data_IF_419519070072
#
_entry.id   IF_419519070072
#
_cell.length_a   1.000
_cell.length_b   1.000
_cell.length_c   1.000
_cell.angle_alpha   90.00
_cell.angle_beta   90.00
_cell.angle_gamma   90.00
#
_symmetry.space_group_name_H-M   'P 1'
#
loop_
_entity.id
_entity.type
_entity.pdbx_description
1 polymer ?
#
# COMPACT_ATOMS: atom_id res chain seq x y z
N UNK A 1 -16.83 -85.30 -10.45
CA UNK A 1 -16.54 -83.60 -10.74
C UNK A 1 -17.88 -83.44 -11.50
N UNK A 2 -18.03 -82.05 -11.18
CA UNK A 2 -19.56 -81.59 -11.47
C UNK A 2 -20.53 -81.18 -10.44
N UNK A 3 -20.18 -80.73 -8.85
CA UNK A 3 -21.20 -79.76 -8.36
C UNK A 3 -20.20 -79.09 -7.49
N UNK A 4 -19.49 -78.34 -7.92
CA UNK A 4 -18.59 -77.37 -7.07
C UNK A 4 -18.45 -75.99 -8.02
N UNK A 5 -19.38 -75.58 -9.13
CA UNK A 5 -19.18 -73.97 -9.77
C UNK A 5 -20.23 -73.46 -9.39
N UNK A 6 -21.52 -73.98 -9.19
CA UNK A 6 -22.84 -72.71 -8.99
C UNK A 6 -22.33 -71.98 -7.49
N UNK A 7 -21.98 -72.28 -6.62
CA UNK A 7 -21.73 -71.86 -5.71
C UNK A 7 -20.72 -70.47 -5.14
N UNK A 8 -19.72 -70.60 -6.18
CA UNK A 8 -18.70 -69.33 -5.96
C UNK A 8 -18.86 -68.22 -7.03
N UNK A 9 -20.34 -68.14 -8.10
CA UNK A 9 -20.34 -66.99 -9.06
C UNK A 9 -21.44 -66.18 -8.10
N UNK A 10 -21.55 -66.51 -7.07
CA UNK A 10 -22.79 -65.49 -6.04
C UNK A 10 -22.24 -64.91 -5.16
N UNK A 11 -20.79 -65.08 -5.09
CA UNK A 11 -19.80 -64.33 -3.82
C UNK A 11 -19.25 -63.43 -4.41
N UNK A 12 -18.88 -62.75 -5.30
CA UNK A 12 -18.09 -61.90 -5.97
C UNK A 12 -18.54 -60.69 -6.51
N UNK A 13 -19.81 -59.95 -6.31
CA UNK A 13 -20.09 -59.15 -6.74
C UNK A 13 -21.17 -58.27 -5.71
N UNK A 14 -20.46 -58.07 -4.41
CA UNK A 14 -20.56 -56.51 -3.82
C UNK A 14 -20.67 -55.35 -4.63
N UNK A 15 -21.57 -54.84 -5.56
CA UNK A 15 -20.95 -53.98 -6.34
C UNK A 15 -21.69 -52.74 -4.77
N UNK A 16 -20.96 -52.26 -4.25
CA UNK A 16 -21.26 -50.82 -3.34
C UNK A 16 -22.24 -49.95 -4.29
N UNK A 17 -22.95 -50.04 -4.51
CA UNK A 17 -23.87 -48.97 -5.41
C UNK A 17 -23.99 -47.98 -4.04
N UNK A 18 -23.38 -47.22 -4.12
CA UNK A 18 -23.45 -45.69 -3.74
C UNK A 18 -24.37 -44.68 -4.27
N UNK A 19 -26.02 -44.74 -3.33
CA UNK A 19 -26.43 -44.40 -4.24
C UNK A 19 -26.44 -42.63 -3.96
N UNK A 20 -25.37 -41.79 -4.65
CA UNK A 20 -25.40 -40.12 -4.87
C UNK A 20 -26.67 -39.73 -5.20
N UNK A 21 -27.22 -39.23 -4.87
CA UNK A 21 -28.42 -37.82 -5.08
C UNK A 21 -28.18 -37.21 -6.02
N UNK A 22 -28.78 -37.31 -7.47
CA UNK A 22 -28.70 -36.29 -8.17
C UNK A 22 -30.38 -35.24 -8.29
N UNK A 23 -30.54 -34.48 -7.87
CA UNK A 23 -31.67 -34.01 -7.94
C UNK A 23 -31.86 -32.92 -9.13
N UNK A 24 -32.55 -33.21 -10.24
CA UNK A 24 -32.41 -32.30 -11.55
C UNK A 24 -33.02 -33.28 -12.22
N UNK A 25 -33.40 -32.04 -13.90
CA UNK A 25 -34.63 -32.37 -14.24
C UNK A 25 -34.23 -32.85 -15.62
N UNK A 26 -32.82 -33.13 -16.00
CA UNK A 26 -32.08 -33.64 -17.45
C UNK A 26 -31.50 -34.91 -17.48
N UNK A 27 -31.72 -35.88 -16.32
CA UNK A 27 -31.26 -36.98 -16.00
C UNK A 27 -29.93 -37.53 -15.91
N UNK A 28 -28.63 -36.15 -15.44
CA UNK A 28 -27.47 -36.11 -16.08
C UNK A 28 -26.94 -36.93 -13.67
N UNK A 29 -26.10 -38.10 -14.22
CA UNK A 29 -25.61 -37.97 -12.89
C UNK A 29 -25.18 -37.45 -12.10
N UNK A 30 -24.95 -37.46 -10.53
CA UNK A 30 -24.45 -36.94 -9.42
C UNK A 30 -22.85 -36.97 -9.61
N UNK A 31 -22.36 -35.66 -9.64
CA UNK A 31 -21.07 -35.26 -9.53
C UNK A 31 -20.37 -36.61 -8.28
N UNK A 32 -19.44 -37.25 -8.61
CA UNK A 32 -18.33 -38.29 -7.63
C UNK A 32 -18.19 -37.67 -6.81
N UNK A 33 -17.64 -36.52 -6.48
CA UNK A 33 -17.54 -36.19 -4.78
C UNK A 33 -18.58 -34.95 -4.11
N UNK A 34 -20.06 -35.48 -5.01
CA UNK A 34 -21.45 -34.90 -4.44
C UNK A 34 -21.75 -36.16 -3.46
N UNK A 35 -22.27 -35.82 -2.22
CA UNK A 35 -23.74 -36.21 -1.78
C UNK A 35 -24.82 -36.19 -2.21
N UNK A 36 -24.86 -34.80 -2.69
CA UNK A 36 -26.17 -34.06 -2.86
C UNK A 36 -25.58 -33.16 -4.15
N UNK A 37 -26.25 -33.77 -4.98
CA UNK A 37 -26.20 -32.81 -6.78
C UNK A 37 -27.36 -31.62 -6.72
N UNK A 38 -27.59 -30.86 -6.74
CA UNK A 38 -28.76 -30.30 -7.23
C UNK A 38 -28.09 -29.28 -8.71
N UNK A 39 -29.20 -29.51 -9.40
CA UNK A 39 -28.86 -28.65 -10.71
C UNK A 39 -30.54 -28.59 -11.58
N UNK A 40 -30.47 -27.23 -11.01
CA UNK A 40 -31.68 -26.12 -12.14
C UNK A 40 -31.08 -25.05 -12.91
N UNK A 41 -32.28 -24.79 -13.34
CA UNK A 41 -32.16 -23.15 -13.87
C UNK A 41 -32.32 -22.24 -13.52
N UNK A 42 -33.71 -22.90 -13.00
CA UNK A 42 -34.89 -22.10 -12.34
C UNK A 42 -35.22 -22.16 -11.01
N UNK A 43 -34.36 -23.21 -10.46
CA UNK A 43 -35.00 -23.60 -8.74
C UNK A 43 -34.07 -23.07 -7.69
N UNK A 44 -33.89 -23.03 -6.89
CA UNK A 44 -32.92 -22.81 -5.44
C UNK A 44 -33.32 -24.01 -4.38
N UNK A 45 -32.38 -24.17 -3.76
CA UNK A 45 -32.65 -25.26 -2.66
C UNK A 45 -33.06 -23.79 -1.05
N UNK A 46 -33.99 -24.33 -0.35
CA UNK A 46 -34.65 -23.65 0.32
C UNK A 46 -34.09 -24.03 1.58
N UNK A 47 -33.39 -23.37 2.23
CA UNK A 47 -32.98 -23.96 3.68
C UNK A 47 -33.57 -23.57 4.88
N UNK A 48 -33.33 -24.37 5.91
CA UNK A 48 -34.33 -23.87 6.55
C UNK A 48 -34.51 -22.27 7.36
N UNK A 49 -35.44 -21.78 7.40
CA UNK A 49 -36.00 -20.62 7.75
C UNK A 49 -36.05 -20.36 9.12
N UNK A 50 -35.86 -19.32 9.99
CA UNK A 50 -35.86 -19.75 11.34
C UNK A 50 -35.66 -17.90 12.29
N UNK A 51 -36.41 -17.68 13.35
CA UNK A 51 -35.26 -16.09 13.53
C UNK A 51 -34.10 -16.74 14.38
N UNK A 52 -33.42 -16.01 15.46
CA UNK A 52 -33.00 -15.68 16.31
C UNK A 52 -32.92 -16.79 17.45
N UNK A 53 -34.52 -16.30 17.96
CA UNK A 53 -35.13 -17.26 18.79
C UNK A 53 -35.24 -18.53 18.75
N UNK A 54 -35.49 -19.35 17.44
CA UNK A 54 -35.98 -20.37 16.92
C UNK A 54 -34.96 -20.96 16.60
N UNK A 55 -33.81 -20.81 16.18
CA UNK A 55 -32.45 -21.15 15.74
C UNK A 55 -31.75 -21.49 17.08
N UNK A 56 -32.13 -20.95 18.80
CA UNK A 56 -31.71 -20.99 19.72
C UNK A 56 -32.36 -22.27 20.29
N UNK A 57 -33.29 -22.82 19.86
CA UNK A 57 -34.28 -23.88 20.10
C UNK A 57 -33.76 -25.27 19.14
N UNK A 58 -32.57 -25.06 18.67
CA UNK A 58 -32.39 -26.56 17.66
C UNK A 58 -31.43 -27.29 18.91
N UNK A 59 -31.80 -28.52 18.68
CA UNK A 59 -31.06 -29.29 20.03
C UNK A 59 -29.51 -29.41 20.01
N UNK A 60 -29.40 -29.60 20.97
CA UNK A 60 -27.45 -29.42 21.61
C UNK A 60 -27.18 -31.08 21.28
N UNK A 61 -25.88 -31.71 21.20
CA UNK A 61 -25.14 -30.76 20.25
C UNK A 61 -25.23 -30.36 18.81
N UNK A 62 -24.92 -29.26 18.15
CA UNK A 62 -25.24 -29.04 17.36
C UNK A 62 -24.34 -29.34 16.02
N UNK A 63 -24.88 -29.75 14.91
CA UNK A 63 -23.37 -30.53 14.01
C UNK A 63 -22.73 -29.22 13.14
N UNK A 64 -21.29 -29.50 13.58
CA UNK A 64 -20.15 -28.48 12.66
C UNK A 64 -20.98 -28.63 10.76
N UNK A 65 -21.37 -27.41 10.39
CA UNK A 65 -22.24 -27.18 8.94
C UNK A 65 -23.05 -26.85 9.22
N UNK A 66 -23.82 -27.04 9.79
CA UNK A 66 -25.36 -27.06 9.88
C UNK A 66 -25.57 -25.20 9.66
N UNK A 67 -26.63 -25.05 8.34
CA UNK A 67 -26.49 -24.04 7.22
C UNK A 67 -28.24 -23.87 7.79
N UNK A 68 -28.43 -22.37 7.99
CA UNK A 68 -29.78 -22.15 8.17
C UNK A 68 -29.99 -20.79 7.75
N UNK A 69 -30.92 -20.07 7.20
CA UNK A 69 -31.25 -18.85 6.92
C UNK A 69 -32.16 -17.99 8.30
N UNK A 70 -31.16 -16.73 8.70
CA UNK A 70 -31.88 -15.74 10.01
C UNK A 70 -32.88 -15.06 9.12
N UNK A 71 -33.89 -15.58 9.46
CA UNK A 71 -35.14 -13.98 9.26
C UNK A 71 -35.04 -12.69 10.00
N UNK A 72 -34.53 -12.79 11.00
CA UNK A 72 -34.76 -11.94 11.57
C UNK A 72 -32.98 -11.15 11.88
N UNK A 73 -33.33 -9.80 12.89
CA UNK A 73 -32.19 -9.52 13.60
C UNK A 73 -30.69 -10.03 12.71
N UNK A 74 -30.77 -9.68 11.97
CA UNK A 74 -29.19 -9.70 10.95
C UNK A 74 -29.88 -10.74 9.82
N UNK A 75 -31.01 -10.33 8.98
CA UNK A 75 -31.28 -11.58 8.18
C UNK A 75 -30.38 -11.81 6.80
N UNK A 76 -29.79 -13.33 6.97
CA UNK A 76 -28.85 -13.79 5.77
C UNK A 76 -28.63 -15.27 5.76
N UNK A 77 -27.91 -16.03 4.98
CA UNK A 77 -27.29 -17.27 5.59
C UNK A 77 -26.27 -17.37 6.68
N UNK A 78 -26.58 -18.72 7.89
CA UNK A 78 -25.48 -18.96 8.95
C UNK A 78 -25.02 -20.10 8.69
N UNK A 79 -23.90 -20.23 9.03
CA UNK A 79 -23.38 -21.31 9.23
C UNK A 79 -23.18 -21.85 11.04
N UNK A 80 -23.03 -23.13 11.50
CA UNK A 80 -22.64 -23.49 12.38
C UNK A 80 -21.00 -23.89 12.09
N UNK A 81 -20.00 -23.36 13.12
CA UNK A 81 -18.66 -23.61 13.15
C UNK A 81 -18.42 -24.88 14.19
N UNK A 82 -19.08 -25.37 14.75
CA UNK A 82 -18.58 -25.83 16.08
C UNK A 82 -18.78 -25.14 17.25
N UNK A 83 -19.09 -24.11 17.33
CA UNK A 83 -18.49 -23.01 18.51
C UNK A 83 -19.97 -22.37 18.47
N UNK A 84 -19.57 -21.51 17.54
CA UNK A 84 -20.67 -20.12 16.96
C UNK A 84 -21.61 -20.29 16.02
N UNK A 85 -22.77 -19.78 15.82
CA UNK A 85 -22.95 -19.20 14.41
C UNK A 85 -22.52 -18.09 13.57
N UNK A 86 -21.96 -18.52 12.17
CA UNK A 86 -21.23 -17.48 11.27
C UNK A 86 -22.21 -17.29 10.52
N UNK A 87 -22.58 -15.41 10.40
CA UNK A 87 -23.16 -15.06 9.21
C UNK A 87 -22.33 -15.09 7.99
N UNK A 88 -22.83 -16.09 6.52
CA UNK A 88 -22.41 -15.52 5.05
C UNK A 88 -22.51 -14.60 4.87
N UNK A 89 -21.80 -13.67 4.94
CA UNK A 89 -21.84 -12.54 4.13
C UNK A 89 -21.40 -12.61 2.93
N UNK A 90 -21.72 -11.46 1.93
CA UNK A 90 -20.90 -11.35 0.64
C UNK A 90 -19.74 -10.40 0.84
N UNK A 91 -19.07 -10.17 1.74
CA UNK A 91 -17.75 -9.88 2.10
C UNK A 91 -17.70 -8.01 1.99
N UNK A 92 -18.91 -7.97 1.27
CA UNK A 92 -18.90 -6.16 0.75
C UNK A 92 -19.45 -5.22 1.70
N UNK A 93 -19.35 -5.33 2.63
CA UNK A 93 -20.23 -4.63 3.87
C UNK A 93 -19.41 -3.49 4.89
N UNK A 94 -18.59 -2.18 4.10
CA UNK A 94 -17.72 -1.60 4.52
C UNK A 94 -16.11 -1.86 4.83
N UNK A 95 -15.67 -1.00 4.22
CA UNK A 95 -14.08 -1.12 4.02
C UNK A 95 -13.57 -0.99 6.08
N UNK A 96 -13.47 -2.07 6.15
CA UNK A 96 -12.88 -2.22 8.17
C UNK A 96 -11.48 -2.14 8.10
N UNK A 97 -10.62 -2.27 7.31
CA UNK A 97 -9.00 -1.98 6.64
C UNK A 97 -8.74 -1.91 5.75
N UNK A 98 -7.36 -1.20 5.37
CA UNK A 98 -6.88 -1.30 4.63
C UNK A 98 -6.04 -2.18 4.16
N UNK A 99 -6.19 -3.09 4.46
CA UNK A 99 -4.87 -4.22 4.01
C UNK A 99 -5.60 -5.59 3.11
N UNK A 100 -6.60 -5.20 2.19
CA UNK A 100 -6.47 -6.01 0.87
C UNK A 100 -5.81 -4.39 -0.29
N UNK A 101 -5.03 -3.31 0.58
CA UNK A 101 -4.02 -2.62 -0.59
C UNK A 101 -2.84 -3.93 -0.58
N UNK A 102 -2.25 -4.72 -1.53
CA UNK A 102 -1.56 -5.58 -1.58
C UNK A 102 -0.37 -4.77 -2.03
N UNK A 103 -0.40 -3.50 -2.09
CA UNK A 103 1.04 -2.28 -2.17
C UNK A 103 0.86 -1.66 -0.83
N UNK A 104 -0.08 -1.50 0.34
CA UNK A 104 -0.03 -0.57 1.25
C UNK A 104 0.52 -1.31 2.32
N UNK A 105 1.63 -1.10 2.98
CA UNK A 105 2.48 -1.66 4.16
C UNK A 105 2.32 -0.30 5.59
N UNK A 106 2.01 -1.10 6.33
CA UNK A 106 2.42 -0.54 7.80
C UNK A 106 3.35 -1.11 8.70
N UNK A 107 4.42 -0.66 9.33
CA UNK A 107 5.35 -1.58 10.27
C UNK A 107 4.59 -2.04 11.10
N UNK A 108 4.94 -3.20 11.84
CA UNK A 108 3.92 -4.20 12.92
C UNK A 108 4.31 -3.63 14.36
N UNK A 109 4.93 -2.20 14.35
CA UNK A 109 5.23 -1.77 15.51
C UNK A 109 3.82 -0.08 15.25
N UNK A 110 3.64 0.16 14.07
CA UNK A 110 2.78 0.74 13.83
C UNK A 110 2.97 2.38 13.58
N UNK A 111 4.48 2.54 13.00
CA UNK A 111 4.76 4.25 12.89
C UNK A 111 5.01 4.59 11.45
N UNK A 112 5.19 3.73 10.49
CA UNK A 112 5.07 3.95 9.14
C UNK A 112 4.13 3.74 8.43
N UNK A 113 3.69 4.47 7.45
CA UNK A 113 2.37 4.32 6.32
C UNK A 113 3.03 4.36 5.34
N UNK A 114 2.67 3.06 4.32
CA UNK A 114 3.29 2.93 2.96
C UNK A 114 2.53 2.80 2.47
N UNK A 115 2.18 3.94 0.99
CA UNK A 115 0.94 3.25 -0.34
C UNK A 115 1.39 3.10 -1.59
N UNK A 116 1.34 2.72 -2.12
CA UNK A 116 1.95 2.26 -3.89
C UNK A 116 2.28 1.44 -3.96
N UNK A 117 2.88 0.65 -5.39
CA UNK A 117 3.48 -0.10 -5.49
C UNK A 117 5.13 -0.16 -5.23
N UNK A 118 5.74 -0.50 -4.83
CA UNK A 118 6.99 -0.50 -3.96
C UNK A 118 7.40 0.67 -3.00
N UNK A 119 6.43 1.57 -2.70
CA UNK A 119 6.57 2.51 -1.36
C UNK A 119 6.88 1.69 -0.28
N UNK A 120 7.99 2.30 0.28
CA UNK A 120 8.83 1.93 1.75
C UNK A 120 9.47 0.50 1.66
N UNK A 121 9.78 -0.18 0.48
CA UNK A 121 10.22 -1.44 -0.07
C UNK A 121 11.35 -1.84 0.98
N UNK A 122 12.92 -1.09 1.04
CA UNK A 122 13.69 -1.76 1.92
C UNK A 122 13.59 -0.98 2.95
N UNK A 123 12.42 -0.97 3.61
CA UNK A 123 12.08 -0.47 4.84
C UNK A 123 12.27 -1.67 5.80
N UNK A 124 13.50 -1.45 6.97
CA UNK A 124 14.00 -2.77 7.76
C UNK A 124 12.52 -2.72 9.31
N UNK A 125 11.52 -2.42 8.92
CA UNK A 125 10.64 -2.71 9.98
C UNK A 125 11.15 -2.17 11.54
N UNK A 126 11.83 -0.90 11.63
CA UNK A 126 11.88 -0.16 12.76
C UNK A 126 11.11 0.92 13.30
N UNK A 127 10.93 1.23 14.08
CA UNK A 127 9.68 2.34 14.22
C UNK A 127 10.59 3.63 13.68
N UNK A 128 10.18 4.26 12.87
CA UNK A 128 11.11 5.65 12.04
C UNK A 128 9.57 6.45 11.80
N UNK A 129 8.76 6.34 11.61
CA UNK A 129 7.58 7.29 11.69
C UNK A 129 7.58 7.76 10.22
N UNK A 130 7.81 7.18 9.40
CA UNK A 130 7.60 7.73 7.77
C UNK A 130 6.49 7.58 7.03
N UNK A 131 6.18 8.63 6.28
CA UNK A 131 4.82 8.34 5.51
C UNK A 131 5.03 8.03 4.26
N UNK A 132 4.89 7.53 2.91
CA UNK A 132 5.38 7.47 1.94
C UNK A 132 3.93 6.93 1.31
N UNK A 133 3.81 7.64 0.07
CA UNK A 133 2.65 7.55 -0.57
C UNK A 133 2.93 8.11 -2.10
N UNK A 134 2.37 6.94 -3.02
CA UNK A 134 2.98 7.33 -4.53
C UNK A 134 4.11 6.01 -4.66
N UNK A 135 3.79 5.19 -5.93
CA UNK A 135 5.02 4.24 -6.51
C UNK A 135 6.54 4.91 -6.33
N UNK A 136 7.36 3.60 -5.95
CA UNK A 136 8.57 4.08 -5.39
C UNK A 136 9.06 5.31 -4.41
N UNK A 137 7.79 5.73 -3.76
CA UNK A 137 7.86 7.11 -2.52
C UNK A 137 9.16 5.94 -1.47
N UNK A 138 9.58 6.68 -0.74
CA UNK A 138 10.90 5.68 0.26
C UNK A 138 11.06 4.54 -0.10
N UNK A 139 11.52 3.94 -1.31
CA UNK A 139 11.71 3.07 -1.96
C UNK A 139 13.06 2.18 -1.40
N UNK A 140 14.15 2.83 -1.30
CA UNK A 140 15.19 2.55 -0.87
C UNK A 140 15.41 3.01 1.22
N UNK A 141 14.75 3.66 1.38
CA UNK A 141 14.78 4.02 2.75
C UNK A 141 15.11 2.99 3.57
N UNK A 142 15.98 2.09 4.55
CA UNK A 142 16.10 1.36 5.07
C UNK A 142 15.91 2.07 7.17
N UNK A 143 16.84 3.16 6.84
CA UNK A 143 16.21 3.46 8.49
C UNK A 143 16.28 4.83 8.81
N UNK A 144 16.20 5.88 7.66
CA UNK A 144 15.68 7.36 8.01
C UNK A 144 14.19 7.09 8.70
N UNK A 145 14.18 8.33 9.22
CA UNK A 145 13.40 7.84 10.16
C UNK A 145 12.13 9.67 10.06
N UNK A 146 10.60 9.39 10.20
CA UNK A 146 10.45 11.03 10.28
C UNK A 146 9.85 11.48 8.96
N UNK A 147 10.21 11.11 7.74
CA UNK A 147 10.48 11.14 6.42
C UNK A 147 9.09 11.63 6.02
N UNK A 148 8.25 12.19 5.54
CA UNK A 148 6.96 12.75 4.74
C UNK A 148 7.11 12.90 3.03
N UNK A 149 7.20 11.81 2.36
CA UNK A 149 7.18 11.89 0.51
C UNK A 149 5.74 11.30 0.08
N UNK A 150 5.17 12.03 -0.53
CA UNK A 150 4.06 12.09 -0.95
C UNK A 150 4.17 12.36 -2.89
N UNK A 151 3.98 11.30 -3.56
CA UNK A 151 4.56 11.48 -5.10
C UNK A 151 5.20 10.30 -5.72
N UNK A 152 5.21 10.49 -7.31
CA UNK A 152 5.89 9.17 -7.63
C UNK A 152 7.80 9.38 -7.61
N UNK A 153 8.41 8.01 -7.02
CA UNK A 153 9.65 8.50 -6.66
C UNK A 153 10.25 9.58 -5.60
N UNK A 154 9.44 10.16 -5.09
CA UNK A 154 9.96 11.18 -3.90
C UNK A 154 10.72 10.50 -2.69
N UNK A 155 11.54 11.29 -2.70
CA UNK A 155 12.92 10.80 -1.37
C UNK A 155 13.17 9.17 -2.26
N UNK A 156 13.14 8.92 -3.06
CA UNK A 156 13.35 7.42 -3.72
C UNK A 156 15.07 6.82 -3.28
N UNK A 157 15.91 7.62 -3.13
CA UNK A 157 17.52 7.16 -2.76
C UNK A 157 17.71 7.40 -1.03
N UNK A 158 16.49 8.27 -0.64
CA UNK A 158 16.91 8.51 0.89
C UNK A 158 17.13 6.90 1.59
N UNK A 159 18.34 7.00 2.33
CA UNK A 159 18.76 5.50 2.96
C UNK A 159 18.30 5.56 4.72
N UNK A 160 19.53 6.82 4.92
CA UNK A 160 19.18 7.20 6.73
C UNK A 160 18.60 8.69 6.62
N UNK A 161 18.92 9.21 6.03
CA UNK A 161 18.39 10.95 6.06
C UNK A 161 16.89 10.56 6.85
N UNK A 162 16.65 11.45 7.77
CA UNK A 162 15.92 12.23 8.51
C UNK A 162 14.97 12.93 8.49
N UNK A 163 13.61 13.36 9.02
CA UNK A 163 12.79 14.88 9.12
C UNK A 163 12.59 15.47 7.79
N UNK A 164 12.73 15.05 6.26
CA UNK A 164 12.60 15.70 5.48
C UNK A 164 11.22 15.72 4.38
N UNK A 165 10.48 16.26 4.21
CA UNK A 165 9.40 16.70 3.46
C UNK A 165 9.84 16.98 2.16
N UNK A 166 8.99 15.42 1.44
CA UNK A 166 9.19 15.83 -0.45
C UNK A 166 7.76 15.17 -1.04
N UNK A 167 7.24 16.66 -1.12
CA UNK A 167 6.00 16.47 -1.88
C UNK A 167 5.55 17.01 -3.35
N UNK A 168 5.63 16.09 -4.71
CA UNK A 168 5.85 16.11 -5.88
C UNK A 168 6.46 14.70 -6.40
N UNK A 169 6.31 14.75 -7.86
CA UNK A 169 7.04 13.97 -8.51
C UNK A 169 8.77 14.31 -8.67
N UNK A 170 9.20 13.29 -8.33
CA UNK A 170 11.02 12.77 -8.06
C UNK A 170 11.19 14.10 -7.11
N UNK A 171 10.58 14.61 -5.92
CA UNK A 171 11.19 15.74 -5.28
C UNK A 171 12.21 14.80 -4.12
N UNK A 172 13.02 15.41 -4.03
CA UNK A 172 14.24 15.00 -3.37
C UNK A 172 15.13 13.47 -3.30
N UNK A 173 14.50 13.26 -5.10
CA UNK A 173 15.18 11.94 -5.42
C UNK A 173 16.53 11.46 -5.45
N UNK A 174 17.14 12.29 -5.55
CA UNK A 174 18.76 11.73 -5.41
C UNK A 174 19.25 11.94 -3.71
N UNK A 175 18.57 12.49 -2.65
CA UNK A 175 18.69 12.23 -1.33
C UNK A 175 19.01 11.10 -1.20
N UNK A 176 20.40 10.69 -0.34
CA UNK A 176 20.46 9.33 0.30
C UNK A 176 21.03 9.46 2.24
N UNK A 177 21.31 10.54 2.58
CA UNK A 177 21.78 10.81 3.57
C UNK A 177 20.86 12.23 4.51
N UNK A 178 20.89 13.26 4.00
CA UNK A 178 21.17 14.49 4.62
C UNK A 178 19.25 14.58 4.88
N UNK A 179 19.22 15.45 5.68
CA UNK A 179 18.16 15.10 6.61
C UNK A 179 17.53 17.34 7.23
N UNK A 180 16.59 17.12 7.62
CA UNK A 180 15.58 18.92 7.73
C UNK A 180 15.75 19.28 6.19
N UNK A 181 15.10 18.72 5.39
CA UNK A 181 14.86 19.15 3.99
C UNK A 181 13.33 19.62 3.83
N UNK A 182 13.13 20.44 3.02
CA UNK A 182 11.73 20.65 2.58
C UNK A 182 12.05 20.94 1.21
N UNK A 183 10.79 19.89 0.19
CA UNK A 183 10.40 19.99 -1.33
C UNK A 183 9.72 19.76 -1.63
N UNK A 184 8.92 20.76 -2.00
CA UNK A 184 7.48 20.69 -2.68
C UNK A 184 7.17 21.22 -3.81
N UNK A 185 6.90 20.28 -4.88
CA UNK A 185 7.13 20.48 -6.38
C UNK A 185 7.51 19.03 -6.98
N UNK A 186 7.04 18.95 -8.18
CA UNK A 186 7.77 18.09 -9.32
C UNK A 186 9.19 18.64 -9.25
N UNK A 187 10.01 17.68 -9.21
CA UNK A 187 12.07 17.64 -9.41
C UNK A 187 12.73 18.60 -8.27
N UNK A 188 11.74 19.37 -7.02
CA UNK A 188 12.48 20.12 -6.10
C UNK A 188 13.61 19.16 -5.45
N UNK A 189 14.47 19.98 -5.50
CA UNK A 189 15.72 19.83 -4.85
C UNK A 189 16.52 18.31 -4.89
N UNK A 190 15.91 17.90 -6.67
CA UNK A 190 16.39 16.75 -7.19
C UNK A 190 17.81 15.85 -7.01
N UNK A 191 19.05 17.12 -7.17
CA UNK A 191 19.91 16.21 -7.24
C UNK A 191 20.69 16.78 -6.11
N UNK A 192 20.18 17.32 -4.73
CA UNK A 192 20.64 17.29 -3.69
C UNK A 192 21.64 15.94 -3.18
N UNK A 193 22.61 16.41 -2.53
CA UNK A 193 23.76 15.53 -2.12
C UNK A 193 24.45 15.52 -3.29
N UNK A 194 24.53 15.52 -4.20
CA UNK A 194 25.20 15.13 -5.24
C UNK A 194 27.04 15.04 -5.02
N UNK A 195 27.89 14.76 -4.25
CA UNK A 195 29.52 15.06 -4.24
C UNK A 195 29.43 15.76 -2.84
N UNK A 196 28.81 15.86 -2.07
CA UNK A 196 28.55 15.94 -1.10
C UNK A 196 29.64 15.16 0.32
N UNK A 197 30.59 15.37 0.78
CA UNK A 197 30.85 14.61 1.88
C UNK A 197 30.35 13.62 2.87
N UNK A 198 30.01 12.81 3.78
CA UNK A 198 29.69 12.58 4.75
C UNK A 198 30.31 12.93 6.02
N UNK A 199 29.08 13.30 6.73
CA UNK A 199 29.10 14.28 8.27
C UNK A 199 29.35 15.75 8.33
N UNK A 200 29.50 16.05 7.28
CA UNK A 200 29.28 17.80 6.74
C UNK A 200 27.79 18.30 7.29
N UNK A 201 27.65 19.41 7.14
CA UNK A 201 26.78 20.13 7.19
C UNK A 201 25.94 20.54 5.21
N UNK A 202 26.68 20.02 4.62
CA UNK A 202 26.56 19.81 3.25
C UNK A 202 25.01 19.81 2.59
N UNK A 203 24.47 20.31 1.30
CA UNK A 203 22.93 19.94 0.98
C UNK A 203 22.25 19.74 2.21
N UNK A 204 22.27 20.30 3.68
CA UNK A 204 20.72 20.09 4.53
C UNK A 204 20.34 21.45 4.89
N UNK A 205 19.36 21.39 5.32
CA UNK A 205 18.33 22.77 5.83
C UNK A 205 17.77 23.75 4.96
N UNK A 206 18.01 22.83 3.27
CA UNK A 206 17.46 23.80 2.26
C UNK A 206 15.98 23.32 2.43
N UNK A 207 15.49 24.67 2.19
CA UNK A 207 13.81 24.47 1.90
C UNK A 207 13.35 25.27 0.58
N UNK A 208 12.78 24.12 -0.68
CA UNK A 208 12.32 24.10 -2.13
C UNK A 208 10.78 24.29 -2.19
N UNK A 209 10.10 25.04 -2.62
CA UNK A 209 8.99 24.88 -2.88
C UNK A 209 8.59 25.42 -4.09
N UNK A 210 8.17 24.57 -4.99
CA UNK A 210 7.95 25.54 -6.59
C UNK A 210 8.20 24.29 -7.10
N UNK A 211 7.89 23.83 -8.79
CA UNK A 211 8.19 22.88 -9.46
C UNK A 211 10.17 23.33 -9.73
N UNK A 212 11.07 22.54 -9.80
CA UNK A 212 12.25 22.37 -10.21
C UNK A 212 12.76 23.44 -9.45
N UNK A 213 12.38 24.47 -7.99
CA UNK A 213 13.33 24.55 -7.36
C UNK A 213 14.48 24.24 -6.56
N UNK A 214 15.51 24.35 -6.64
CA UNK A 214 16.87 24.08 -5.82
C UNK A 214 17.31 22.85 -6.93
N UNK A 215 16.66 22.89 -8.04
CA UNK A 215 16.95 21.38 -8.93
C UNK A 215 18.50 21.16 -8.60
N UNK A 216 19.31 21.80 -9.45
CA UNK A 216 21.07 21.74 -9.79
C UNK A 216 21.48 21.76 -8.11
N UNK A 217 20.94 21.76 -7.16
CA UNK A 217 21.57 22.08 -5.52
C UNK A 217 22.45 20.87 -5.47
N UNK A 218 23.90 20.60 -4.83
CA UNK A 218 24.78 19.72 -4.79
C UNK A 218 25.06 19.62 -3.33
N UNK A 219 25.87 20.40 -3.34
CA UNK A 219 26.43 20.85 -1.67
C UNK A 219 25.64 22.05 -0.94
N UNK A 220 25.42 23.04 -1.68
CA UNK A 220 24.61 23.77 -0.98
C UNK A 220 23.44 24.11 0.46
N UNK A 221 23.71 24.10 1.43
CA UNK A 221 22.95 24.62 2.45
C UNK A 221 22.54 25.48 2.90
N UNK A 222 21.21 25.56 3.82
CA UNK A 222 20.45 26.70 4.39
C UNK A 222 19.93 27.25 3.64
N UNK A 223 19.60 27.00 2.36
CA UNK A 223 18.99 27.81 1.20
C UNK A 223 17.49 27.99 1.35
N UNK A 224 16.46 28.90 0.93
CA UNK A 224 14.99 29.07 1.19
C UNK A 224 15.16 29.48 -0.35
N UNK A 225 14.22 28.54 -1.43
CA UNK A 225 13.57 28.79 -2.68
C UNK A 225 12.24 29.17 -2.84
N UNK A 226 11.58 29.67 -2.99
CA UNK A 226 10.12 29.57 -3.27
C UNK A 226 9.94 30.07 -4.52
N UNK A 227 9.43 29.28 -5.73
CA UNK A 227 8.74 30.05 -6.97
C UNK A 227 9.28 28.55 -8.15
N UNK A 228 8.59 28.18 -9.06
CA UNK A 228 8.71 27.62 -10.53
C UNK A 228 10.04 28.02 -10.67
N UNK A 229 11.10 26.90 -10.86
CA UNK A 229 12.40 27.27 -10.93
C UNK A 229 13.59 28.32 -10.32
N UNK A 230 13.08 28.63 -9.29
CA UNK A 230 13.83 29.73 -8.47
C UNK A 230 14.78 29.04 -7.91
N UNK A 231 16.08 29.48 -7.94
CA UNK A 231 17.62 29.19 -7.46
C UNK A 231 17.67 27.22 -8.27
N UNK A 232 17.24 27.80 -9.63
CA UNK A 232 17.43 26.22 -10.03
C UNK A 232 19.37 26.01 -10.07
N UNK A 233 20.16 26.37 -10.66
CA UNK A 233 21.42 26.22 -11.10
C UNK A 233 22.63 26.33 -9.75
N UNK A 234 22.04 26.14 -8.65
CA UNK A 234 22.71 26.59 -7.06
C UNK A 234 23.25 25.26 -7.23
N UNK A 235 24.88 24.99 -7.05
CA UNK A 235 25.48 23.74 -7.09
C UNK A 235 26.38 23.89 -5.53
N UNK A 236 26.73 25.38 -5.12
CA UNK A 236 27.26 24.83 -3.66
C UNK A 236 27.46 26.13 -2.89
N UNK A 237 26.19 26.93 -3.64
CA UNK A 237 26.12 28.06 -2.32
C UNK A 237 24.78 28.28 -1.31
N UNK A 238 25.13 28.92 -0.46
CA UNK A 238 24.62 29.08 1.06
C UNK A 238 24.00 29.97 1.64
N UNK A 239 23.25 29.81 2.20
CA UNK A 239 22.06 30.73 2.93
C UNK A 239 21.61 31.40 2.08
N UNK A 240 21.34 31.16 0.92
CA UNK A 240 20.63 32.41 0.02
C UNK A 240 19.24 32.29 0.48
N UNK A 241 17.96 33.15 0.51
CA UNK A 241 16.34 33.48 0.31
C UNK A 241 15.86 33.71 -1.03
N UNK A 242 15.21 33.31 -1.85
CA UNK A 242 15.06 33.39 -3.56
C UNK A 242 13.88 33.59 -3.21
N UNK A 243 13.04 34.08 -3.33
CA UNK A 243 11.33 34.01 -3.82
C UNK A 243 10.90 34.97 -4.97
N UNK A 244 10.50 34.03 -5.78
CA UNK A 244 9.76 33.95 -7.69
C UNK A 244 9.96 33.79 -8.51
N UNK A 245 9.01 33.43 -9.07
CA UNK A 245 9.16 32.46 -10.27
C UNK A 245 10.49 32.71 -11.33
N UNK A 246 11.77 31.83 -11.47
CA UNK A 246 13.14 32.20 -11.86
C UNK A 246 13.64 32.90 -11.44
N UNK A 247 13.76 33.76 -10.03
CA UNK A 247 14.44 34.00 -9.67
C UNK A 247 15.46 33.80 -8.96
N UNK A 248 17.17 34.03 -9.19
CA UNK A 248 18.55 33.76 -8.76
C UNK A 248 18.80 32.30 -9.99
N UNK A 249 17.79 32.35 -11.02
CA UNK A 249 17.87 31.37 -12.21
C UNK A 249 19.35 30.78 -12.08
N UNK A 250 20.66 31.71 -12.41
CA UNK A 250 21.52 31.43 -12.91
C UNK A 250 22.82 31.06 -11.36
N UNK A 251 22.35 31.52 -10.14
CA UNK A 251 22.88 31.70 -9.16
C UNK A 251 23.54 30.10 -9.21
N UNK A 252 25.44 30.20 -8.99
CA UNK A 252 25.76 28.73 -9.43
C UNK A 252 26.40 28.81 -7.89
N UNK A 253 27.08 29.42 -7.04
CA UNK A 253 27.88 29.99 -5.96
C UNK A 253 27.65 30.67 -5.25
N UNK A 254 26.58 31.47 -5.11
CA UNK A 254 26.75 32.40 -4.41
C UNK A 254 26.20 32.40 -2.56
N UNK A 255 26.77 32.98 -2.09
CA UNK A 255 26.14 33.29 -0.39
C UNK A 255 25.74 34.16 0.50
N UNK A 256 24.58 34.07 0.69
CA UNK A 256 23.22 35.27 1.40
C UNK A 256 22.42 35.60 0.65
N UNK A 257 22.56 35.52 -0.54
CA UNK A 257 21.53 35.89 -1.31
C UNK A 257 20.05 36.42 -1.58
N UNK A 258 19.46 37.47 -1.44
CA UNK A 258 17.97 37.57 -1.10
C UNK A 258 17.44 38.20 -2.04
N UNK A 259 16.69 37.01 -3.28
CA UNK A 259 15.93 37.83 -4.48
C UNK A 259 14.69 37.82 -4.71
N UNK A 260 13.91 38.69 -4.40
CA UNK A 260 12.68 38.98 -4.37
C UNK A 260 11.62 39.39 -5.64
N UNK A 261 11.06 38.41 -6.34
CA UNK A 261 10.51 39.20 -7.55
C UNK A 261 10.70 38.08 -8.93
N UNK A 262 9.62 38.13 -9.35
CA UNK A 262 9.88 37.47 -10.83
C UNK A 262 10.63 37.22 -11.29
N UNK A 263 12.11 36.74 -11.85
CA UNK A 263 12.94 36.83 -12.85
C UNK A 263 14.23 37.83 -11.93
N UNK A 264 13.50 37.93 -10.38
CA UNK A 264 14.76 38.85 -10.42
C UNK A 264 16.20 37.91 -9.99
N UNK A 265 17.52 38.86 -10.07
CA UNK A 265 18.56 38.10 -10.32
C UNK A 265 18.58 37.11 -11.16
N UNK A 266 18.01 37.01 -12.53
CA UNK A 266 18.00 35.95 -13.39
C UNK A 266 19.43 35.41 -13.70
N UNK A 267 19.84 36.55 -14.20
CA UNK A 267 21.43 36.19 -14.60
C UNK A 267 22.63 36.59 -14.06
N UNK A 268 22.37 36.63 -12.30
CA UNK A 268 23.45 36.76 -11.69
C UNK A 268 23.90 35.30 -11.07
N UNK A 269 25.42 34.92 -11.48
CA UNK A 269 26.00 33.95 -11.48
C UNK A 269 26.88 34.04 -10.13
N UNK A 270 27.33 34.42 -9.78
CA UNK A 270 28.06 34.71 -8.05
C UNK A 270 27.54 35.83 -7.65
N UNK A 271 26.76 35.83 -6.31
CA UNK A 271 26.95 37.13 -5.19
C UNK A 271 27.05 36.39 -3.91
N UNK A 272 27.84 37.73 -2.80
CA UNK A 272 27.79 37.54 -1.66
C UNK A 272 27.64 38.57 -1.47
N UNK A 273 27.09 38.77 0.08
CA UNK A 273 26.47 39.64 0.95
C UNK A 273 28.00 40.81 1.53
#
# INVERSE_FOLDING_TARGET
>A
MKKLTLSLLTLAISLALHAQVAINTDGSAANNSAMLDVKSTNHGILIPRMTVSQRATIPTPLPTGLLIFQTDSNTGFYFYNGTVWIRLTDGFSSVKKVDDLSDGKSDSNGSSIFLGKDAGFNDNGSNNGNVGIGNNALRVNSSGSGNSATGFSALYNNITGYSNVAIGTSALNSNTTRSNLVAIGDSALYNNETGAQPGTYEATYNTAVGSKALLSNTTGAGNTSLGYTSLYSNSTGWYNTVVGAGAAYQNTIGEGNTSIGNSASYNNTSGNY
#
